data_IF_586359723749
#
_entry.id   IF_586359723749
#
_cell.length_a   1.000
_cell.length_b   1.000
_cell.length_c   1.000
_cell.angle_alpha   90.00
_cell.angle_beta   90.00
_cell.angle_gamma   90.00
#
_symmetry.space_group_name_H-M   'P 1'
#
loop_
_entity.id
_entity.type
_entity.pdbx_description
1 polymer ?
#
# COMPACT_ATOMS: atom_id res chain seq x y z
N UNK A 1 -6.40 12.42 7.74
CA UNK A 1 -8.29 11.82 7.48
C UNK A 1 -7.89 10.72 6.61
N UNK A 2 -8.74 9.69 6.93
CA UNK A 2 -8.52 7.91 6.51
C UNK A 2 -9.55 8.66 4.56
N UNK A 3 -10.36 9.59 5.04
CA UNK A 3 -10.94 10.25 3.73
C UNK A 3 -10.01 10.73 2.84
N UNK A 4 -9.12 11.52 3.00
CA UNK A 4 -8.73 12.43 1.91
C UNK A 4 -7.31 11.41 2.14
N UNK A 5 -7.42 10.26 1.86
CA UNK A 5 -5.73 9.70 1.71
C UNK A 5 -5.51 9.69 0.15
N UNK A 6 -6.15 9.89 -0.48
CA UNK A 6 -5.94 10.53 -1.81
C UNK A 6 -5.33 11.19 -2.10
N UNK A 7 -5.04 12.34 -1.47
CA UNK A 7 -4.74 13.93 -1.67
C UNK A 7 -3.03 13.15 -1.22
N UNK A 8 -2.88 12.31 -0.24
CA UNK A 8 -1.64 11.95 -0.24
C UNK A 8 -1.01 11.12 -1.30
N UNK A 9 -1.85 10.63 -2.07
CA UNK A 9 -1.12 10.12 -3.40
C UNK A 9 -1.01 10.40 -4.60
N UNK A 10 -1.81 11.84 -4.77
CA UNK A 10 -1.25 12.54 -6.11
C UNK A 10 -0.38 12.97 -6.28
N UNK A 11 0.02 12.73 -7.69
CA UNK A 11 1.68 13.40 -8.11
C UNK A 11 2.81 11.72 -8.05
N UNK A 12 2.73 11.05 -7.18
CA UNK A 12 3.08 10.03 -6.71
C UNK A 12 3.38 8.89 -7.89
N UNK A 13 2.87 8.95 -9.36
CA UNK A 13 2.85 8.43 -10.27
C UNK A 13 3.86 8.50 -11.12
N UNK A 14 4.86 9.15 -11.35
CA UNK A 14 6.25 9.53 -11.72
C UNK A 14 7.78 9.66 -10.92
N UNK A 15 7.20 9.77 -9.50
CA UNK A 15 8.38 9.03 -8.88
C UNK A 15 8.38 8.18 -7.79
N UNK A 16 9.59 7.87 -7.05
CA UNK A 16 8.90 6.69 -5.83
C UNK A 16 7.73 7.04 -5.11
N UNK A 17 7.27 6.65 -4.70
CA UNK A 17 6.90 4.97 -4.54
C UNK A 17 6.09 4.93 -6.02
N UNK A 18 5.81 5.60 -6.95
CA UNK A 18 5.25 5.17 -8.15
C UNK A 18 3.95 4.67 -8.04
N UNK A 19 2.75 4.86 -7.23
CA UNK A 19 1.59 4.53 -7.17
C UNK A 19 0.67 5.54 -8.57
N UNK A 20 -0.24 4.48 -8.89
CA UNK A 20 -0.81 5.24 -10.22
C UNK A 20 -1.92 6.44 -9.54
N UNK A 21 -2.28 7.25 -10.05
CA UNK A 21 -2.73 8.45 -9.87
C UNK A 21 -4.32 8.18 -9.05
N UNK A 22 -4.76 8.83 -8.33
CA UNK A 22 -6.31 7.88 -7.34
C UNK A 22 -7.39 8.97 -8.44
N UNK A 23 -6.96 8.89 -9.71
CA UNK A 23 -8.52 8.90 -10.06
C UNK A 23 -9.16 7.99 -10.95
N UNK A 24 -9.51 6.99 -10.27
CA UNK A 24 -10.38 5.70 -10.55
C UNK A 24 -10.65 5.21 -9.30
N UNK A 25 -11.77 4.15 -8.83
CA UNK A 25 -11.90 2.67 -8.22
C UNK A 25 -10.91 2.21 -8.52
N UNK A 26 -10.54 1.79 -9.45
CA UNK A 26 -9.30 0.69 -10.51
C UNK A 26 -7.86 0.88 -9.61
N UNK A 27 -8.18 2.44 -9.91
CA UNK A 27 -6.81 2.65 -9.69
C UNK A 27 -6.58 3.30 -7.96
N UNK A 28 -7.59 3.30 -7.24
CA UNK A 28 -7.60 3.84 -6.05
C UNK A 28 -8.86 3.21 -5.41
N UNK A 29 -8.83 2.33 -4.28
CA UNK A 29 -10.22 2.26 -3.36
C UNK A 29 -10.06 2.31 -2.18
N UNK A 30 -11.05 2.90 -1.56
CA UNK A 30 -11.09 3.76 0.19
C UNK A 30 -12.62 3.31 0.68
N UNK A 31 -12.84 2.88 1.02
CA UNK A 31 -14.05 2.46 1.82
C UNK A 31 -14.31 3.66 2.48
N UNK A 32 -13.60 5.01 3.52
CA UNK A 32 -14.02 5.65 3.99
C UNK A 32 -14.32 7.04 3.27
N UNK A 33 -13.62 7.03 1.58
CA UNK A 33 -14.12 7.82 0.85
C UNK A 33 -15.05 7.39 0.34
N UNK A 34 -15.59 6.23 -0.05
CA UNK A 34 -16.66 6.11 -0.40
C UNK A 34 -18.05 5.88 0.02
N UNK A 35 -17.41 5.66 1.46
CA UNK A 35 -19.18 5.77 2.51
C UNK A 35 -19.33 7.58 2.87
N UNK A 36 -18.35 8.12 3.28
CA UNK A 36 -18.38 9.77 3.27
C UNK A 36 -19.31 10.12 1.68
N UNK A 37 -18.55 9.62 0.63
CA UNK A 37 -19.66 10.11 -0.49
C UNK A 37 -21.20 9.51 -0.89
N UNK A 38 -21.06 8.41 -0.43
CA UNK A 38 -22.51 7.85 -0.28
C UNK A 38 -23.65 8.52 1.09
N UNK A 39 -23.18 8.55 2.05
CA UNK A 39 -23.59 9.55 3.40
C UNK A 39 -23.95 10.87 2.53
N UNK A 40 -23.09 11.80 2.26
CA UNK A 40 -23.27 13.12 1.76
C UNK A 40 -24.32 13.42 0.69
N UNK A 41 -24.73 12.20 -0.33
CA UNK A 41 -25.52 12.21 -1.42
C UNK A 41 -26.85 11.70 -0.64
N UNK A 42 -26.63 10.45 -0.71
CA UNK A 42 -28.17 9.92 -0.35
C UNK A 42 -28.53 9.72 1.10
N UNK A 43 -27.75 10.10 2.14
CA UNK A 43 -28.18 10.34 3.38
C UNK A 43 -27.68 8.80 3.63
N UNK A 44 -28.27 8.62 5.20
CA UNK A 44 -28.19 7.18 5.45
C UNK A 44 -29.68 6.18 5.63
N UNK A 45 -30.14 6.46 4.97
CA UNK A 45 -31.99 6.09 5.24
C UNK A 45 -32.05 4.32 4.47
N UNK A 46 -30.76 4.25 3.30
CA UNK A 46 -30.70 3.01 2.73
C UNK A 46 -29.36 2.04 3.55
N UNK A 47 -28.88 2.99 4.84
CA UNK A 47 -27.90 2.14 5.23
C UNK A 47 -27.97 2.22 6.86
N UNK A 48 -29.45 1.88 7.41
CA UNK A 48 -29.69 1.60 8.17
C UNK A 48 -30.54 3.05 9.71
N UNK A 49 -30.70 4.15 8.57
CA UNK A 49 -31.06 5.43 8.88
C UNK A 49 -30.84 5.78 10.28
N UNK A 50 -29.33 5.97 10.21
CA UNK A 50 -28.96 6.62 11.36
C UNK A 50 -28.79 8.08 11.55
N UNK A 51 -28.71 8.88 12.32
CA UNK A 51 -28.60 10.43 12.90
C UNK A 51 -27.04 10.66 12.24
N UNK A 52 -26.98 11.35 11.57
CA UNK A 52 -25.90 12.12 11.02
C UNK A 52 -25.48 13.22 11.33
N UNK A 53 -24.69 13.84 11.69
CA UNK A 53 -23.77 14.58 12.50
C UNK A 53 -23.44 15.92 11.45
N UNK A 54 -23.41 17.17 11.54
CA UNK A 54 -22.69 18.42 10.75
C UNK A 54 -22.06 17.97 9.82
N UNK A 55 -21.02 17.17 10.44
CA UNK A 55 -19.83 16.35 9.09
C UNK A 55 -20.15 15.48 7.93
N UNK A 56 -21.63 14.68 8.23
CA UNK A 56 -22.24 13.63 7.55
C UNK A 56 -21.93 12.56 8.18
N UNK A 57 -21.21 12.61 9.22
CA UNK A 57 -20.79 11.19 9.60
C UNK A 57 -21.76 10.87 11.06
N UNK A 58 -21.81 9.22 11.19
CA UNK A 58 -22.44 8.88 11.93
C UNK A 58 -22.11 9.27 13.38
N UNK A 59 -23.00 9.72 14.31
CA UNK A 59 -22.88 10.73 15.92
C UNK A 59 -22.39 9.89 16.75
N UNK A 60 -22.35 8.90 16.72
CA UNK A 60 -21.94 7.77 17.54
C UNK A 60 -21.09 6.36 16.95
N UNK A 61 -20.18 5.71 17.83
CA UNK A 61 -19.00 4.80 17.25
C UNK A 61 -19.93 3.40 17.12
N UNK A 62 -21.13 3.45 17.79
CA UNK A 62 -22.03 2.21 17.15
C UNK A 62 -22.48 2.14 15.97
N UNK A 63 -23.04 3.50 15.50
CA UNK A 63 -23.76 4.03 14.29
C UNK A 63 -22.81 3.71 13.38
N UNK A 64 -21.80 4.20 13.45
CA UNK A 64 -20.74 4.37 13.08
C UNK A 64 -20.22 2.44 12.52
N UNK A 65 -20.26 1.81 13.12
CA UNK A 65 -19.90 0.24 12.73
C UNK A 65 -20.89 0.02 11.83
N UNK A 66 -22.03 0.12 12.47
CA UNK A 66 -23.35 -0.31 11.95
C UNK A 66 -23.65 0.24 10.86
N UNK A 67 -23.31 1.07 10.07
CA UNK A 67 -23.25 1.96 8.83
C UNK A 67 -22.07 1.50 7.93
N UNK A 68 -21.08 1.20 8.12
CA UNK A 68 -19.74 0.61 7.13
C UNK A 68 -20.83 -0.57 7.11
N UNK A 69 -20.77 -1.51 7.83
CA UNK A 69 -21.46 -2.83 7.95
C UNK A 69 -22.48 -3.07 6.75
N UNK A 70 -23.47 -1.75 6.89
CA UNK A 70 -24.74 -2.25 6.01
C UNK A 70 -23.77 -1.74 4.89
N UNK A 71 -23.39 -0.61 4.13
CA UNK A 71 -22.97 -0.03 3.08
C UNK A 71 -21.67 -1.10 2.69
N UNK A 72 -20.72 -1.60 3.21
CA UNK A 72 -19.79 -2.70 2.43
C UNK A 72 -20.51 -3.79 2.42
N UNK A 73 -21.51 -4.33 2.94
CA UNK A 73 -22.24 -5.67 2.50
C UNK A 73 -22.30 -5.86 0.90
N UNK A 74 -22.50 -7.27 0.75
CA UNK A 74 -22.47 -7.80 -0.21
C UNK A 74 -23.60 -7.51 -1.06
N UNK A 75 -24.78 -7.16 -0.14
CA UNK A 75 -25.78 -6.42 -0.77
C UNK A 75 -26.25 -4.96 -0.74
N UNK A 76 -25.13 -4.56 -0.32
CA UNK A 76 -25.35 -2.87 0.05
C UNK A 76 -24.87 -2.18 -1.04
N UNK A 77 -24.58 -0.91 -1.01
CA UNK A 77 -24.62 0.25 -1.93
C UNK A 77 -22.82 0.34 -2.11
N UNK A 78 -22.40 -0.26 -1.31
CA UNK A 78 -20.73 -0.64 -0.89
C UNK A 78 -20.17 -1.49 -1.29
N UNK A 79 -21.00 -2.50 -1.96
CA UNK A 79 -20.73 -4.17 -1.74
C UNK A 79 -19.52 -4.25 -2.57
N UNK A 80 -18.50 -3.13 -3.13
CA UNK A 80 -17.05 -3.52 -4.40
C UNK A 80 -16.20 -3.41 -3.02
N UNK A 81 -16.29 -2.76 -1.54
CA UNK A 81 -15.69 -2.85 -0.28
C UNK A 81 -16.01 -4.00 0.63
N UNK A 82 -16.91 -5.11 -0.02
CA UNK A 82 -17.05 -6.25 1.43
C UNK A 82 -16.16 -6.72 1.54
N UNK A 83 -15.02 -6.84 0.74
CA UNK A 83 -13.46 -7.29 1.28
C UNK A 83 -12.07 -6.63 1.71
N UNK A 84 -12.92 -5.26 1.70
CA UNK A 84 -12.29 -4.40 2.45
C UNK A 84 -12.14 -3.93 3.18
N UNK A 85 -13.02 -4.55 4.11
CA UNK A 85 -13.35 -4.21 5.88
C UNK A 85 -13.56 -5.63 6.51
N UNK A 86 -13.34 -6.27 7.99
CA UNK A 86 -13.31 -7.23 8.31
C UNK A 86 -13.98 -6.32 9.70
N UNK A 87 -14.61 -7.25 10.66
CA UNK A 87 -15.30 -6.71 11.59
C UNK A 87 -15.22 -7.72 12.69
N UNK A 88 -15.20 -7.20 13.80
CA UNK A 88 -15.17 -8.79 15.15
C UNK A 88 -16.22 -9.60 15.24
N UNK A 89 -16.05 -10.85 15.68
CA UNK A 89 -16.85 -12.43 15.34
C UNK A 89 -18.01 -11.37 16.22
N UNK A 90 -18.64 -10.75 16.71
CA UNK A 90 -19.58 -9.86 17.53
C UNK A 90 -20.57 -9.21 16.36
N UNK A 91 -19.67 -8.53 15.26
CA UNK A 91 -20.25 -7.52 14.75
C UNK A 91 -19.99 -5.95 15.22
N UNK A 92 -19.65 -6.01 16.86
CA UNK A 92 -19.38 -4.69 16.96
C UNK A 92 -18.15 -3.76 16.88
N UNK A 93 -17.23 -4.06 16.37
CA UNK A 93 -16.23 -3.13 16.29
C UNK A 93 -15.50 -3.08 14.50
N UNK A 94 -14.67 -2.91 14.19
CA UNK A 94 -14.00 -2.94 13.00
C UNK A 94 -12.20 -3.34 12.98
N UNK A 95 -12.04 -4.29 12.62
CA UNK A 95 -10.98 -4.69 13.21
C UNK A 95 -9.64 -4.36 12.40
N UNK A 96 -10.02 -4.37 10.87
CA UNK A 96 -8.95 -3.76 9.79
C UNK A 96 -10.01 -3.37 8.57
N UNK A 97 -9.50 -2.83 8.16
CA UNK A 97 -9.81 -1.90 6.60
C UNK A 97 -8.85 -1.89 6.12
N UNK A 98 -8.93 -2.22 3.99
CA UNK A 98 -7.97 -2.16 3.35
C UNK A 98 -8.11 -0.77 2.30
N UNK A 99 -7.03 -0.26 1.86
CA UNK A 99 -7.32 0.70 0.99
C UNK A 99 -6.23 -0.21 -0.26
N UNK A 100 -7.43 0.24 -1.65
CA UNK A 100 -5.75 -0.65 -2.86
C UNK A 100 -5.35 0.52 -3.66
N UNK A 101 -4.50 -0.05 -4.38
CA UNK A 101 -3.30 0.49 -4.86
C UNK A 101 -3.06 0.42 -5.66
N UNK A 102 -3.35 1.11 -6.94
CA UNK A 102 -2.48 0.83 -8.37
C UNK A 102 -1.30 1.25 -8.21
N UNK A 103 -0.65 0.12 -8.78
CA UNK A 103 0.89 0.09 -9.06
C UNK A 103 1.77 0.13 -9.54
N UNK A 104 2.43 1.23 -10.70
CA UNK A 104 2.91 2.03 -11.92
C UNK A 104 3.38 0.23 -12.12
N UNK A 105 3.38 0.02 -13.77
CA UNK A 105 4.03 -0.76 -13.88
C UNK A 105 5.63 -0.19 -14.77
N UNK A 106 6.97 -1.16 -13.90
CA UNK A 106 8.05 -0.08 -13.96
C UNK A 106 8.85 -1.10 -14.81
N UNK A 107 9.05 -0.63 -15.89
CA UNK A 107 9.86 -1.44 -17.22
C UNK A 107 10.80 0.04 -17.65
N UNK A 108 11.92 -1.34 -18.27
CA UNK A 108 13.01 -0.47 -18.80
C UNK A 108 13.34 -1.00 -20.17
N UNK A 109 13.68 -0.08 -20.83
CA UNK A 109 14.46 -1.15 -22.72
C UNK A 109 15.62 -1.63 -22.00
N UNK A 110 15.79 -3.01 -22.94
CA UNK A 110 16.61 -3.68 -22.65
C UNK A 110 16.77 -4.60 -24.70
N UNK A 111 17.97 -3.89 -25.18
CA UNK A 111 18.18 -4.70 -26.84
C UNK A 111 16.83 -4.54 -27.05
N UNK A 112 16.16 -3.49 -27.44
CA UNK A 112 14.50 -3.21 -28.17
C UNK A 112 13.88 -4.19 -27.34
N UNK A 113 13.54 -5.10 -26.44
CA UNK A 113 12.50 -5.41 -25.09
C UNK A 113 12.33 -4.59 -24.12
N UNK A 114 11.26 -4.61 -24.02
CA UNK A 114 10.70 -3.80 -22.68
C UNK A 114 10.82 -5.22 -22.06
N UNK A 115 11.70 -4.82 -20.74
CA UNK A 115 11.81 -5.61 -19.45
C UNK A 115 11.12 -4.99 -18.26
N UNK A 116 11.08 -6.09 -17.01
CA UNK A 116 10.73 -5.31 -15.75
C UNK A 116 11.96 -4.73 -14.92
N UNK A 117 12.21 -3.47 -14.46
CA UNK A 117 13.08 -2.56 -13.81
C UNK A 117 13.15 -3.11 -12.52
N UNK A 118 13.85 -4.26 -12.41
CA UNK A 118 13.80 -4.31 -10.63
C UNK A 118 14.77 -3.34 -9.74
N UNK A 119 15.55 -2.85 -10.05
CA UNK A 119 16.28 -1.79 -9.22
C UNK A 119 15.18 -0.76 -9.24
N UNK A 120 14.42 -0.47 -9.91
CA UNK A 120 12.76 0.62 -9.95
C UNK A 120 11.99 -0.04 -8.86
N UNK A 121 11.59 -0.71 -9.03
CA UNK A 121 10.86 -1.87 -8.00
C UNK A 121 11.15 -2.28 -6.67
N UNK A 122 12.29 -2.05 -6.73
CA UNK A 122 12.98 -2.12 -5.15
C UNK A 122 12.79 -0.75 -4.42
N UNK A 123 12.97 0.18 -5.34
CA UNK A 123 12.88 1.36 -4.83
C UNK A 123 11.74 2.13 -4.42
N UNK A 124 10.67 1.68 -5.50
CA UNK A 124 9.34 1.56 -5.46
C UNK A 124 8.44 0.85 -3.93
N UNK A 125 9.00 -0.22 -4.21
CA UNK A 125 8.73 -0.91 -2.72
C UNK A 125 8.90 -0.36 -1.15
N UNK A 126 10.36 -0.08 -1.12
CA UNK A 126 11.30 0.45 -0.23
C UNK A 126 10.41 1.88 0.25
N UNK A 127 10.46 2.81 -1.21
CA UNK A 127 9.67 4.08 -0.30
C UNK A 127 7.97 4.33 -0.69
N UNK A 128 7.52 2.48 -0.69
CA UNK A 128 6.40 2.67 -0.56
C UNK A 128 5.69 2.32 1.33
N UNK A 129 6.56 1.10 1.64
CA UNK A 129 6.83 0.94 2.84
C UNK A 129 7.20 2.55 3.51
N UNK A 130 8.72 3.01 3.57
CA UNK A 130 8.56 4.12 4.04
C UNK A 130 7.56 5.53 3.92
N UNK A 131 6.76 5.90 3.24
CA UNK A 131 5.65 6.41 3.23
C UNK A 131 4.30 6.25 4.14
N UNK A 132 4.24 4.81 4.31
CA UNK A 132 2.79 4.36 4.71
C UNK A 132 3.54 4.32 6.50
N UNK A 133 4.83 3.94 6.83
CA UNK A 133 5.52 4.15 8.09
C UNK A 133 5.54 5.63 8.46
N UNK A 134 6.22 6.58 7.33
CA UNK A 134 5.75 7.94 8.11
C UNK A 134 4.37 8.51 8.35
N UNK A 135 3.30 7.67 8.51
CA UNK A 135 2.05 8.17 8.83
C UNK A 135 1.80 7.75 10.31
N UNK A 136 1.84 8.90 10.65
CA UNK A 136 1.66 9.29 12.40
C UNK A 136 1.00 9.51 12.97
N UNK A 137 -0.50 10.24 12.06
CA UNK A 137 -1.57 10.09 12.07
C UNK A 137 -2.83 8.90 11.89
N UNK A 138 -2.47 7.99 11.66
CA UNK A 138 -2.95 6.70 11.62
C UNK A 138 -2.63 5.71 12.35
N UNK A 139 -3.93 4.47 12.37
CA UNK A 139 -3.71 2.88 13.00
C UNK A 139 -2.59 2.50 12.36
N UNK A 140 -2.02 1.89 13.02
CA UNK A 140 -0.58 0.97 12.46
C UNK A 140 -1.04 0.38 11.30
N UNK A 141 -0.31 0.77 10.12
CA UNK A 141 -0.87 0.53 8.38
C UNK A 141 0.63 -0.33 7.90
N UNK A 142 0.47 -1.36 7.47
CA UNK A 142 1.89 -1.74 6.63
C UNK A 142 1.21 -1.89 4.93
N UNK A 143 2.43 -1.46 3.92
CA UNK A 143 1.76 -1.61 2.54
C UNK A 143 2.08 -3.64 2.47
N UNK A 144 1.16 -3.79 1.38
CA UNK A 144 1.21 -5.34 0.81
C UNK A 144 1.14 -5.11 -0.80
N UNK A 145 1.93 -6.49 -1.20
CA UNK A 145 1.49 -6.35 -2.84
C UNK A 145 2.39 -8.00 -2.57
N UNK A 146 1.60 -8.84 -3.51
CA UNK A 146 1.77 -9.65 -3.76
C UNK A 146 3.15 -9.88 -5.04
N UNK A 147 3.58 -8.82 -5.51
CA UNK A 147 5.01 -9.13 -5.85
C UNK A 147 5.90 -8.48 -5.23
N UNK A 148 5.76 -8.12 -4.09
CA UNK A 148 6.48 -7.57 -3.16
C UNK A 148 7.87 -9.01 -2.39
N UNK A 149 7.06 -9.82 -2.34
CA UNK A 149 8.30 -11.81 -2.34
C UNK A 149 9.25 -11.35 -3.49
N UNK A 150 8.85 -11.59 -4.61
CA UNK A 150 9.45 -11.12 -5.85
C UNK A 150 10.83 -10.06 -5.72
N UNK A 151 10.27 -9.34 -5.06
CA UNK A 151 11.23 -8.13 -4.76
C UNK A 151 11.84 -7.89 -3.85
N UNK A 152 11.28 -8.18 -2.67
CA UNK A 152 12.28 -8.83 -1.74
C UNK A 152 13.49 -9.93 -2.09
N UNK A 153 13.04 -10.38 -3.26
CA UNK A 153 14.15 -11.76 -3.59
C UNK A 153 15.65 -10.88 -4.30
N UNK A 154 15.16 -10.04 -5.06
CA UNK A 154 15.86 -9.82 -5.94
C UNK A 154 16.83 -8.37 -5.22
N UNK A 155 16.31 -7.80 -4.09
CA UNK A 155 17.08 -6.59 -3.04
C UNK A 155 18.21 -7.74 -2.57
N UNK A 156 17.70 -8.74 -1.56
CA UNK A 156 18.54 -9.98 -1.22
C UNK A 156 20.01 -10.59 -1.63
N UNK A 157 19.14 -10.88 -3.57
CA UNK A 157 20.40 -11.25 -4.25
C UNK A 157 21.43 -10.66 -4.37
N UNK A 158 20.84 -9.45 -4.85
CA UNK A 158 21.87 -7.71 -5.27
C UNK A 158 22.86 -7.64 -4.08
N UNK A 159 22.17 -7.87 -2.67
CA UNK A 159 23.20 -7.21 -1.23
C UNK A 159 23.98 -8.62 -1.24
N UNK A 160 23.66 -10.02 -1.49
CA UNK A 160 24.23 -11.07 -1.24
C UNK A 160 25.65 -10.99 -2.63
N UNK A 161 25.16 -10.63 -3.59
CA UNK A 161 25.96 -10.52 -4.76
C UNK A 161 27.57 -9.65 -4.29
N UNK A 162 27.07 -8.53 -4.24
CA UNK A 162 27.84 -7.76 -3.90
C UNK A 162 28.84 -8.20 -2.80
N UNK A 163 28.27 -8.62 -1.44
CA UNK A 163 29.02 -8.70 -0.31
C UNK A 163 30.07 -10.16 -0.38
N UNK A 164 29.48 -11.17 -1.83
CA UNK A 164 30.62 -12.82 -1.45
C UNK A 164 31.57 -11.71 -2.75
N UNK A 165 30.91 -11.30 -3.95
CA UNK A 165 32.28 -10.74 -4.31
C UNK A 165 33.21 -9.74 -4.17
N UNK A 166 32.68 -9.26 -3.57
CA UNK A 166 33.52 -7.99 -2.67
C UNK A 166 34.38 -8.93 -1.89
N UNK A 167 33.65 -10.04 -1.00
CA UNK A 167 34.93 -10.83 0.05
C UNK A 167 35.99 -11.44 -1.25
N UNK A 168 35.71 -11.85 -1.87
CA UNK A 168 36.30 -12.70 -3.38
C UNK A 168 37.68 -11.69 -3.18
N UNK A 169 37.19 -10.42 -4.00
CA UNK A 169 37.97 -9.69 -4.38
C UNK A 169 39.38 -9.44 -3.27
N UNK A 170 38.66 -8.88 -1.77
CA UNK A 170 39.33 -8.60 -0.82
C UNK A 170 40.47 -9.90 -0.20
N UNK A 171 39.91 -10.86 -0.57
CA UNK A 171 41.18 -11.99 -0.33
C UNK A 171 41.96 -12.38 -0.98
N UNK A 172 42.06 -12.32 -2.35
CA UNK A 172 42.74 -11.62 -3.60
C UNK A 172 43.49 -10.93 -3.68
N UNK A 173 42.95 -10.11 -3.24
CA UNK A 173 43.88 -8.81 -3.00
C UNK A 173 44.97 -9.11 -1.89
N UNK A 174 44.25 -9.42 -0.28
CA UNK A 174 44.94 -10.05 0.68
C UNK A 174 46.37 -10.81 0.09
N UNK A 175 46.42 -11.62 -0.06
CA UNK A 175 47.00 -12.56 -1.08
C UNK A 175 48.14 -12.01 -2.07
N UNK A 176 47.62 -11.48 -2.86
CA UNK A 176 48.67 -10.80 -3.24
C UNK A 176 49.81 -9.26 -3.23
N UNK A 177 48.60 -9.04 -2.27
CA UNK A 177 49.74 -7.85 -1.57
C UNK A 177 50.10 -7.86 -0.64
N UNK A 178 49.83 -9.34 0.18
CA UNK A 178 50.82 -9.39 1.13
C UNK A 178 52.06 -10.44 0.62
N UNK A 179 53.23 -9.43 1.19
CA UNK A 179 54.55 -9.94 0.79
C UNK A 179 54.74 -11.62 1.17
N UNK A 180 54.98 -12.71 0.72
CA UNK A 180 55.57 -13.97 0.77
C UNK A 180 56.91 -13.63 1.20
N UNK A 181 57.54 -13.55 2.51
CA UNK A 181 58.90 -13.50 3.49
C UNK A 181 59.30 -14.59 1.38
N UNK A 182 60.51 -14.16 0.71
CA UNK A 182 61.23 -15.03 0.13
C UNK A 182 62.29 -15.64 0.96
N UNK A 183 62.35 -16.90 1.84
CA UNK A 183 63.36 -17.58 2.33
C UNK A 183 64.51 -17.48 1.29
#
# INVERSE_FOLDING_TARGET
SLVELDQRLTGLSTVPPFIAEPVSEDAYRNVMAGLFNFLSTSGSNDIGNVTLGGDNWPTTEADFVATVAAFASSSGPGSIYDRDVTFSQDGSQIEAFRVELEYVRLTKENRGELIDDAARQIDAMDSTRDMVNSWDDLPTAFAYSSKFITIEGFKIIQRELFQNVGLAIAAVGVIVCSPFPVQ
#
